data_IF_380155365407
#
_entry.id   IF_380155365407
#
_cell.length_a   1.000
_cell.length_b   1.000
_cell.length_c   1.000
_cell.angle_alpha   90.00
_cell.angle_beta   90.00
_cell.angle_gamma   90.00
#
_symmetry.space_group_name_H-M   'P 1'
#
loop_
_entity.id
_entity.type
_entity.pdbx_description
1 polymer ?
#
# COMPACT_ATOMS: atom_id res chain seq x y z
N UNK A 1 -20.65 -11.22 3.08
CA UNK A 1 -20.75 -9.46 2.71
C UNK A 1 -19.26 -9.14 3.81
N UNK A 2 -18.79 -10.51 4.19
CA UNK A 2 -17.79 -9.62 5.21
C UNK A 2 -16.43 -10.61 4.25
N UNK A 3 -16.17 -11.00 3.58
CA UNK A 3 -14.71 -11.65 2.56
C UNK A 3 -14.41 -10.59 1.87
N UNK A 4 -15.72 -9.33 1.55
CA UNK A 4 -14.93 -8.46 0.27
C UNK A 4 -14.16 -7.63 1.20
N UNK A 5 -14.59 -7.31 2.36
CA UNK A 5 -13.79 -6.15 3.10
C UNK A 5 -12.32 -6.28 3.17
N UNK A 6 -12.14 -7.75 3.53
CA UNK A 6 -10.67 -8.25 3.78
C UNK A 6 -9.81 -8.25 2.47
N UNK A 7 -10.54 -8.58 1.40
CA UNK A 7 -9.77 -8.63 0.16
C UNK A 7 -9.22 -7.03 -0.52
N UNK A 8 -10.15 -6.32 -0.45
CA UNK A 8 -9.98 -5.06 -0.47
C UNK A 8 -8.59 -4.51 -0.07
N UNK A 9 -8.41 -4.47 1.11
CA UNK A 9 -7.11 -4.04 1.80
C UNK A 9 -5.81 -4.82 1.51
N UNK A 10 -5.74 -5.95 1.06
CA UNK A 10 -4.93 -6.10 0.30
C UNK A 10 -4.64 -5.95 -0.60
N UNK A 11 -5.38 -5.56 -1.45
CA UNK A 11 -4.67 -4.62 -2.82
C UNK A 11 -4.64 -3.02 -2.39
N UNK A 12 -4.98 -2.60 -1.49
CA UNK A 12 -4.79 -1.58 -1.29
C UNK A 12 -3.73 -1.40 -0.92
N UNK A 13 -2.71 -1.52 -0.34
CA UNK A 13 -1.30 -2.02 -0.26
C UNK A 13 -0.45 -1.72 -1.51
N UNK A 14 -0.68 -2.75 -2.36
CA UNK A 14 0.15 -2.36 -3.94
C UNK A 14 0.08 -0.97 -4.10
N UNK A 15 -1.15 -0.41 -4.39
CA UNK A 15 -1.36 0.67 -4.78
C UNK A 15 -0.70 1.91 -4.43
N UNK A 16 -0.79 1.92 -3.05
CA UNK A 16 -0.15 2.82 -2.36
C UNK A 16 1.31 3.23 -2.80
N UNK A 17 2.00 1.65 -2.71
CA UNK A 17 3.41 1.42 -3.18
C UNK A 17 3.81 2.08 -4.38
N UNK A 18 2.44 1.99 -5.65
CA UNK A 18 2.55 2.18 -6.73
C UNK A 18 2.02 3.75 -7.32
N UNK A 19 1.76 4.48 -6.21
CA UNK A 19 1.66 5.99 -6.19
C UNK A 19 2.77 6.49 -5.60
N UNK A 20 3.47 5.81 -4.20
CA UNK A 20 4.65 6.65 -4.45
C UNK A 20 5.32 6.36 -5.34
N UNK A 21 5.79 5.36 -5.69
CA UNK A 21 7.01 4.72 -7.00
C UNK A 21 6.41 6.10 -8.13
N UNK A 22 5.12 6.06 -8.34
CA UNK A 22 4.39 6.96 -9.63
C UNK A 22 5.04 8.55 -9.17
N UNK A 23 4.98 8.92 -7.94
CA UNK A 23 5.21 10.09 -7.56
C UNK A 23 6.94 10.16 -7.70
N UNK A 24 7.36 9.21 -6.87
CA UNK A 24 8.84 9.35 -7.08
C UNK A 24 9.75 9.46 -8.19
N UNK A 25 9.01 8.39 -9.62
CA UNK A 25 9.56 8.52 -10.71
C UNK A 25 9.23 10.30 -11.75
N UNK A 26 8.30 10.84 -11.81
CA UNK A 26 7.97 12.15 -11.62
C UNK A 26 8.64 13.11 -10.97
N UNK A 27 9.28 12.61 -10.09
CA UNK A 27 9.52 14.17 -9.08
C UNK A 27 11.32 13.84 -9.92
N UNK A 28 12.03 12.40 -10.34
CA UNK A 28 12.93 11.93 -10.85
C UNK A 28 12.74 12.27 -12.29
N UNK A 29 11.99 13.20 -13.34
CA UNK A 29 12.75 13.70 -14.72
C UNK A 29 12.29 11.92 -15.21
N UNK A 30 12.05 10.94 -14.50
CA UNK A 30 11.73 9.82 -15.51
C UNK A 30 10.69 9.74 -16.55
N UNK A 31 10.84 9.69 -17.80
CA UNK A 31 9.88 10.40 -18.97
C UNK A 31 9.52 8.34 -19.46
N UNK A 32 8.43 7.90 -18.85
CA UNK A 32 7.98 6.43 -19.27
C UNK A 32 7.67 6.94 -20.56
N UNK A 33 7.13 5.80 -21.41
CA UNK A 33 6.50 5.62 -22.86
C UNK A 33 4.98 6.01 -22.66
N UNK A 34 4.39 5.59 -21.63
CA UNK A 34 2.92 6.09 -20.67
C UNK A 34 3.40 6.59 -20.00
N UNK A 35 2.57 7.35 -19.93
CA UNK A 35 2.26 9.04 -19.13
C UNK A 35 0.80 9.06 -18.98
N UNK A 36 0.17 9.12 -17.79
CA UNK A 36 -1.26 9.52 -17.55
C UNK A 36 -1.48 11.01 -18.01
N UNK A 37 -0.54 12.04 -17.58
CA UNK A 37 -0.59 13.25 -18.08
C UNK A 37 0.77 13.34 -18.44
N UNK A 38 0.99 14.39 -19.76
CA UNK A 38 2.19 14.81 -20.23
C UNK A 38 3.12 16.05 -19.58
N UNK A 39 1.66 16.88 -18.25
CA UNK A 39 2.38 17.53 -17.24
C UNK A 39 3.18 16.89 -15.89
N UNK A 40 4.15 17.70 -15.57
CA UNK A 40 4.96 17.14 -14.41
C UNK A 40 4.09 17.47 -13.00
N UNK A 41 3.61 18.22 -12.81
CA UNK A 41 3.17 19.12 -11.82
C UNK A 41 1.92 18.48 -11.61
N UNK A 42 0.78 18.41 -13.04
CA UNK A 42 -0.13 17.50 -12.68
C UNK A 42 0.16 15.95 -12.45
N UNK A 43 0.86 15.53 -13.41
CA UNK A 43 1.23 13.61 -12.56
C UNK A 43 1.36 14.08 -11.30
N UNK A 44 2.64 14.92 -10.54
CA UNK A 44 2.17 14.66 -9.29
C UNK A 44 1.68 14.78 -8.41
N UNK A 45 0.74 15.69 -8.67
CA UNK A 45 -0.56 15.83 -7.95
C UNK A 45 -1.51 14.59 -8.33
N UNK A 46 -1.70 14.25 -9.10
CA UNK A 46 -2.65 12.85 -9.06
C UNK A 46 -2.08 11.60 -8.19
N UNK A 47 -0.99 11.60 -8.44
CA UNK A 47 -0.13 10.69 -7.89
C UNK A 47 0.18 10.62 -6.27
N UNK A 48 -0.05 11.82 -5.95
CA UNK A 48 -0.58 12.20 -4.36
C UNK A 48 -1.73 12.29 -3.79
N UNK A 49 -3.23 12.67 -5.01
CA UNK A 49 -4.66 12.07 -4.82
C UNK A 49 -4.68 10.55 -4.59
N UNK A 50 -4.24 10.20 -5.55
CA UNK A 50 -3.91 8.69 -5.38
C UNK A 50 -3.74 7.84 -3.84
N UNK A 51 -2.24 8.49 -3.67
CA UNK A 51 -1.71 7.74 -2.09
C UNK A 51 -2.75 8.54 -1.23
N UNK A 52 -3.30 9.70 -0.80
CA UNK A 52 -3.73 9.83 -0.28
C UNK A 52 -5.62 9.14 0.12
N UNK A 53 -6.18 9.18 -0.84
CA UNK A 53 -7.00 8.15 -0.76
C UNK A 53 -7.08 7.30 -0.62
N UNK A 54 -5.68 6.16 -0.74
CA UNK A 54 -5.65 4.75 -1.12
C UNK A 54 -5.31 4.72 0.70
N UNK A 55 -4.08 5.96 1.20
CA UNK A 55 -4.10 5.84 2.61
C UNK A 55 -5.45 6.16 3.61
N UNK A 56 -6.29 7.07 3.27
CA UNK A 56 -7.73 7.19 3.82
C UNK A 56 -8.33 5.65 4.09
N UNK A 57 -8.48 5.09 2.83
CA UNK A 57 -9.18 4.01 2.70
C UNK A 57 -8.76 3.28 3.56
N UNK A 58 -7.42 2.64 3.39
CA UNK A 58 -6.60 1.90 4.23
C UNK A 58 -6.96 2.31 5.71
N UNK A 59 -6.72 2.98 6.19
CA UNK A 59 -7.36 3.55 7.74
C UNK A 59 -8.68 3.60 8.14
N UNK A 60 -9.31 3.87 7.24
CA UNK A 60 -11.16 3.26 7.38
C UNK A 60 -11.65 2.04 6.80
N UNK A 61 -11.22 1.33 6.59
CA UNK A 61 -11.34 -0.08 5.74
C UNK A 61 -11.46 -0.77 7.24
N UNK A 62 -11.20 -0.53 8.09
CA UNK A 62 -10.93 -1.57 9.63
C UNK A 62 -12.15 -0.92 10.35
N UNK A 63 -12.21 0.15 11.12
CA UNK A 63 -12.70 0.87 11.23
C UNK A 63 -14.70 1.57 11.37
N UNK A 64 -15.26 0.85 12.31
CA UNK A 64 -16.71 1.41 11.81
C UNK A 64 -16.68 2.58 12.62
N UNK A 65 -16.71 3.59 11.71
CA UNK A 65 -17.04 5.21 12.97
C UNK A 65 -18.42 4.84 13.64
N UNK A 66 -19.65 4.31 13.35
CA UNK A 66 -20.57 4.58 14.20
C UNK A 66 -20.53 3.59 15.61
N UNK A 67 -19.72 2.68 16.07
CA UNK A 67 -19.62 1.69 16.85
C UNK A 67 -18.07 2.07 17.91
N UNK A 68 -18.55 1.56 18.89
CA UNK A 68 -17.68 1.70 20.05
C UNK A 68 -16.19 1.41 20.00
N UNK A 69 -14.60 1.78 20.06
CA UNK A 69 -13.83 1.13 19.21
C UNK A 69 -13.63 -0.28 20.19
N UNK A 70 -14.01 -0.72 21.53
CA UNK A 70 -13.69 -1.38 22.54
C UNK A 70 -14.31 -3.04 21.78
N UNK A 71 -15.34 -2.90 21.43
CA UNK A 71 -16.41 -3.78 20.14
C UNK A 71 -15.82 -4.27 18.95
N UNK A 72 -14.77 -3.60 18.76
CA UNK A 72 -13.93 -2.99 16.74
C UNK A 72 -13.06 -4.19 16.91
N UNK A 73 -11.96 -3.75 18.39
CA UNK A 73 -10.46 -4.30 18.56
C UNK A 73 -10.37 -5.76 18.03
N UNK A 74 -11.13 -6.59 17.78
CA UNK A 74 -10.63 -7.63 16.99
C UNK A 74 -10.96 -7.37 15.44
N UNK A 75 -11.86 -6.80 15.08
CA UNK A 75 -11.17 -6.89 13.65
C UNK A 75 -10.46 -5.76 13.12
N UNK A 76 -10.03 -4.74 13.81
CA UNK A 76 -9.18 -3.84 14.03
C UNK A 76 -7.65 -4.85 13.98
N UNK A 77 -7.80 -5.56 14.65
CA UNK A 77 -6.40 -6.89 15.29
C UNK A 77 -6.45 -7.32 13.85
N UNK A 78 -7.31 -8.22 12.98
CA UNK A 78 -7.72 -8.71 12.71
C UNK A 78 -7.08 -8.46 11.16
N UNK A 79 -7.68 -7.29 10.74
CA UNK A 79 -7.33 -6.47 9.72
C UNK A 79 -5.75 -6.28 9.29
N UNK A 80 -5.74 -5.27 10.65
CA UNK A 80 -3.98 -4.55 10.14
C UNK A 80 -2.57 -5.11 11.12
N UNK A 81 -3.32 -6.79 11.86
CA UNK A 81 -2.42 -7.45 11.91
C UNK A 81 -1.88 -8.47 10.89
N UNK A 82 -2.98 -9.33 9.75
CA UNK A 82 -2.79 -9.57 8.95
C UNK A 82 -1.96 -8.78 7.88
N UNK A 83 -2.26 -7.30 7.51
CA UNK A 83 -1.36 -6.92 6.90
C UNK A 83 0.18 -6.56 7.22
N UNK A 84 0.37 -6.23 8.67
CA UNK A 84 1.60 -6.50 9.19
C UNK A 84 2.45 -7.20 8.90
N UNK A 85 1.60 -9.15 9.20
CA UNK A 85 2.42 -9.90 9.22
C UNK A 85 2.75 -10.27 7.51
N UNK A 86 2.07 -9.98 7.17
CA UNK A 86 2.48 -9.50 5.62
C UNK A 86 3.15 -9.18 5.18
N UNK A 87 3.34 -7.97 5.54
CA UNK A 87 4.37 -6.65 5.45
C UNK A 87 5.76 -7.62 5.66
N UNK A 88 5.57 -8.29 7.01
CA UNK A 88 7.06 -8.83 7.79
C UNK A 88 7.27 -9.86 6.50
N UNK A 89 6.24 -11.00 6.55
CA UNK A 89 6.92 -11.97 5.30
C UNK A 89 7.19 -11.64 4.26
N UNK A 90 6.65 -10.24 3.34
CA UNK A 90 7.55 -10.05 2.46
C UNK A 90 8.83 -9.64 2.62
N UNK A 91 9.05 -8.75 4.16
CA UNK A 91 10.59 -8.26 4.22
C UNK A 91 11.93 -9.63 4.16
N UNK A 92 11.12 -10.65 5.36
CA UNK A 92 11.84 -11.90 5.58
C UNK A 92 11.95 -12.98 3.94
N UNK A 93 10.98 -12.80 3.46
CA UNK A 93 11.55 -13.18 1.76
C UNK A 93 13.00 -12.53 1.55
N UNK A 94 12.43 -11.36 0.91
CA UNK A 94 13.71 -10.68 0.82
C UNK A 94 14.91 -10.69 1.45
N UNK A 95 15.00 -10.25 2.71
CA UNK A 95 15.99 -10.75 3.66
C UNK A 95 16.83 -12.24 3.78
N UNK A 96 15.92 -13.19 3.14
CA UNK A 96 16.64 -14.79 2.71
C UNK A 96 17.13 -14.67 1.57
N UNK A 97 16.54 -13.67 0.65
CA UNK A 97 17.30 -13.87 -0.86
C UNK A 97 18.65 -13.30 -1.18
N UNK A 98 18.80 -11.92 -0.57
CA UNK A 98 20.05 -11.39 0.12
C UNK A 98 21.16 -12.13 0.37
N UNK A 99 20.62 -13.33 1.82
CA UNK A 99 21.84 -14.16 1.93
C UNK A 99 22.34 -14.97 0.95
N UNK A 100 20.99 -15.09 0.31
CA UNK A 100 21.60 -16.62 -0.68
C UNK A 100 22.04 -16.30 -2.03
N UNK A 101 22.26 -14.36 -2.36
CA UNK A 101 22.87 -14.39 -3.42
C UNK A 101 24.31 -13.70 -2.94
N UNK A 102 24.56 -13.69 -1.65
CA UNK A 102 25.96 -13.70 -1.30
C UNK A 102 26.50 -15.22 -1.22
N UNK A 103 25.85 -16.00 -0.94
CA UNK A 103 26.73 -17.25 -1.11
C UNK A 103 27.16 -17.91 -2.63
N UNK A 104 26.87 -17.12 -3.42
CA UNK A 104 26.95 -17.84 -4.86
C UNK A 104 28.02 -16.85 -5.47
N UNK A 105 28.65 -16.05 -4.54
CA UNK A 105 30.11 -15.03 -5.25
C UNK A 105 31.18 -15.73 -4.20
#
# INVERSE_FOLDING_TARGET
MKDKKLSTTAFLVPYLFLALSYVHFRKAGKISSFQAVKSEKVGIFIGFLVFALTLGSLIFSGIDIAAPLSEQMDTIKLYYGGLIMFLALGYFVKYLSKKNAHIKE
#
